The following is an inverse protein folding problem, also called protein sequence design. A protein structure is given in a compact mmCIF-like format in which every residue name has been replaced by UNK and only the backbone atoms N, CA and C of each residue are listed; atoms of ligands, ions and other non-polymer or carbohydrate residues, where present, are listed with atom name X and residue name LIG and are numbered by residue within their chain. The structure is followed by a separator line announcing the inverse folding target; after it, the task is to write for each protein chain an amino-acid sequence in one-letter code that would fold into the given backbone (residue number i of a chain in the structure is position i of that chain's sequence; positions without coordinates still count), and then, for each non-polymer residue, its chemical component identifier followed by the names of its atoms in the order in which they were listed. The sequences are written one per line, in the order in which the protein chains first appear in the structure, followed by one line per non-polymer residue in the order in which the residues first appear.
data_IF_940965737713
#
_entry.id   IF_940965737713
#
_cell.length_a   1.000
_cell.length_b   1.000
_cell.length_c   1.000
_cell.angle_alpha   90.00
_cell.angle_beta   90.00
_cell.angle_gamma   90.00
#
_symmetry.space_group_name_H-M   'P 1'
#
loop_
_entity.id
_entity.type
_entity.pdbx_description
1 polymer ?
#
# COMPACT_ATOMS: atom_id res chain seq x y z
N UNK A 1 -8.73 -7.46 -1.44
CA UNK A 1 -7.52 -8.11 -0.71
C UNK A 1 -7.55 -6.59 0.73
N UNK A 2 -7.20 -6.67 1.56
CA UNK A 2 -7.53 -5.46 2.67
C UNK A 2 -6.05 -5.60 2.86
N UNK A 3 -5.68 -3.80 3.45
CA UNK A 3 -4.58 -3.41 3.46
C UNK A 3 -3.97 -3.93 5.12
N UNK A 4 -4.75 -4.66 5.55
CA UNK A 4 -4.71 -5.41 6.97
C UNK A 4 -3.50 -6.55 6.70
N UNK A 5 -3.94 -6.90 5.58
CA UNK A 5 -2.92 -8.71 4.66
C UNK A 5 -2.00 -7.83 4.21
N UNK A 6 -0.89 -6.52 4.45
CA UNK A 6 0.32 -6.31 3.85
C UNK A 6 1.20 -6.18 4.55
N UNK A 7 1.37 -6.27 5.99
CA UNK A 7 1.91 -6.34 6.91
C UNK A 7 2.22 -4.87 7.60
N UNK A 8 1.70 -3.79 7.54
CA UNK A 8 1.40 -2.65 7.73
C UNK A 8 0.60 -2.64 8.95
N UNK A 9 1.73 -1.40 10.15
CA UNK A 9 1.42 -1.36 11.67
C UNK A 9 0.04 -1.08 11.95
N UNK A 10 -0.90 -1.61 12.87
CA UNK A 10 -1.75 -1.52 12.75
C UNK A 10 -2.50 0.41 13.11
N UNK A 11 -1.60 1.57 13.36
CA UNK A 11 -2.57 2.23 13.37
C UNK A 11 -2.61 2.52 11.91
N UNK A 12 -1.33 2.47 10.97
CA UNK A 12 -1.53 3.10 9.74
C UNK A 12 -3.22 2.05 8.88
N UNK A 13 -3.24 0.79 9.32
CA UNK A 13 -4.53 0.12 8.65
C UNK A 13 -5.78 0.99 9.37
N UNK A 14 -5.71 1.85 10.91
CA UNK A 14 -7.01 2.05 10.90
C UNK A 14 -7.21 3.55 10.62
N UNK A 15 -6.04 4.28 10.53
CA UNK A 15 -6.09 5.38 9.77
C UNK A 15 -6.33 5.36 8.49
N UNK A 16 -6.17 4.24 7.56
CA UNK A 16 -6.36 3.61 6.19
C UNK A 16 -8.57 3.80 6.32
N UNK A 17 -8.55 2.67 7.34
CA UNK A 17 -10.06 2.21 7.02
C UNK A 17 -10.84 3.65 8.21
N UNK A 18 -10.27 4.26 8.45
CA UNK A 18 -11.21 5.93 9.27
C UNK A 18 -11.58 6.68 7.54
N UNK A 19 -10.16 6.53 6.63
CA UNK A 19 -10.39 7.37 5.47
C UNK A 19 -11.36 6.74 4.15
N UNK A 20 -11.89 5.58 4.26
CA UNK A 20 -12.65 4.53 3.38
C UNK A 20 -11.38 4.29 2.60
N UNK A 21 -10.66 3.85 2.94
CA UNK A 21 -9.63 3.39 2.06
C UNK A 21 -9.46 1.80 2.27
N UNK A 22 -10.48 0.84 2.09
CA UNK A 22 -10.52 -0.34 2.14
C UNK A 22 -9.50 -1.43 1.83
N UNK A 23 -9.29 -0.90 0.35
CA UNK A 23 -8.44 -2.07 -0.61
C UNK A 23 -7.27 -1.67 -1.42
N UNK A 24 -5.76 -1.84 -1.14
CA UNK A 24 -5.02 -1.63 -1.92
C UNK A 24 -5.22 -1.28 -3.36
N UNK A 25 -4.51 -0.66 -4.33
CA UNK A 25 -4.29 -0.64 -5.74
C UNK A 25 -3.27 -1.06 -6.36
N UNK A 26 -3.50 -1.90 -7.55
CA UNK A 26 -2.43 -3.08 -7.83
C UNK A 26 -1.33 -2.83 -7.60
N UNK A 27 -0.91 -1.40 -8.25
CA UNK A 27 0.80 -1.05 -7.12
C UNK A 27 1.09 -1.10 -6.25
N UNK A 28 0.14 -0.81 -5.42
CA UNK A 28 0.70 -0.53 -4.22
C UNK A 28 0.49 -2.15 -2.77
N UNK A 29 -0.30 -3.12 -3.33
CA UNK A 29 -0.48 -3.97 -2.81
C UNK A 29 0.88 -5.24 -3.45
N UNK A 30 1.36 -4.80 -4.42
CA UNK A 30 2.44 -5.34 -4.70
C UNK A 30 3.88 -4.47 -4.69
N UNK A 31 3.83 -3.36 -4.07
CA UNK A 31 5.28 -2.70 -3.74
C UNK A 31 5.15 -3.00 -2.18
N UNK A 32 4.24 -3.09 -1.15
CA UNK A 32 4.06 -2.56 -0.04
C UNK A 32 4.81 -3.33 0.78
N UNK A 33 4.80 -4.76 0.60
CA UNK A 33 5.47 -5.74 1.10
C UNK A 33 7.04 -5.77 1.04
N UNK A 34 7.32 -5.68 -0.22
CA UNK A 34 8.98 -5.55 -0.94
C UNK A 34 9.31 -4.23 -0.03
N UNK A 35 8.85 -3.10 0.25
CA UNK A 35 9.11 -1.82 0.66
C UNK A 35 9.50 -2.01 2.00
N UNK A 36 8.52 -2.97 2.96
CA UNK A 36 8.48 -3.49 3.94
C UNK A 36 9.72 -4.61 4.37
N UNK A 37 10.29 -4.59 3.84
CA UNK A 37 11.72 -5.67 3.78
C UNK A 37 12.59 -5.13 3.83
N UNK A 38 12.62 -3.53 3.26
CA UNK A 38 13.96 -2.73 3.06
C UNK A 38 14.33 -2.68 1.83
N UNK A 39 13.92 -2.93 1.17
CA UNK A 39 14.58 -3.25 -0.50
C UNK A 39 14.43 -2.26 -1.29
N UNK A 40 14.94 -1.85 -2.45
CA UNK A 40 14.53 -0.95 -3.79
C UNK A 40 13.73 -1.64 -4.45
N UNK A 41 12.67 -0.54 -5.49
CA UNK A 41 11.85 -1.24 -6.13
C UNK A 41 11.69 0.11 -7.38
N UNK A 42 11.59 -0.71 -8.11
CA UNK A 42 11.22 0.17 -9.83
C UNK A 42 9.82 0.04 -9.80
N UNK A 43 9.42 1.34 -9.63
CA UNK A 43 7.78 1.15 -9.95
C UNK A 43 7.34 1.55 -11.06
N UNK A 44 6.47 1.64 -12.21
CA UNK A 44 6.27 2.32 -12.98
C UNK A 44 4.68 1.90 -13.19
N UNK A 45 4.01 2.88 -13.05
CA UNK A 45 2.81 2.88 -13.41
C UNK A 45 1.76 4.53 -13.35
N UNK A 46 0.78 4.91 -14.47
CA UNK A 46 0.44 6.00 -14.55
C UNK A 46 -0.24 6.52 -13.75
N UNK A 47 0.14 8.05 -13.39
CA UNK A 47 -0.76 9.28 -12.29
C UNK A 47 -2.04 8.63 -11.97
N UNK A 48 -2.08 8.79 -10.93
CA UNK A 48 -3.65 8.43 -10.29
C UNK A 48 -3.75 7.48 -10.38
N UNK A 49 -2.59 6.27 -10.26
CA UNK A 49 -3.00 5.06 -10.17
C UNK A 49 -2.79 4.43 -8.13
N UNK A 50 -2.39 5.27 -8.00
CA UNK A 50 -2.26 5.50 -6.23
C UNK A 50 -1.15 4.86 -5.86
N UNK A 51 0.45 5.07 -6.74
CA UNK A 51 1.74 4.98 -6.58
C UNK A 51 2.62 5.74 -5.31
N UNK A 52 1.59 7.06 -5.00
CA UNK A 52 2.22 7.82 -3.87
C UNK A 52 2.42 7.95 -2.50
N UNK A 53 1.20 6.49 -2.36
CA UNK A 53 0.80 6.18 -1.11
C UNK A 53 1.20 4.27 -0.66
N UNK A 54 2.07 4.13 -1.72
CA UNK A 54 2.86 2.83 -1.63
C UNK A 54 3.58 2.50 -1.02
#
# INVERSE_FOLDING_TARGET
MSFANLGLAEPLVRALEAKGYTEPTPIQAQSIPILLEGGDLLGIAQTGTGKTAA
#
